data_IF_711793052647
#
_entry.id   IF_711793052647
#
_cell.length_a   1.000
_cell.length_b   1.000
_cell.length_c   1.000
_cell.angle_alpha   90.00
_cell.angle_beta   90.00
_cell.angle_gamma   90.00
#
_symmetry.space_group_name_H-M   'P 1'
#
loop_
_entity.id
_entity.type
_entity.pdbx_description
1 polymer ?
#
# COMPACT_ATOMS: atom_id res chain seq x y z
N UNK A 1 -16.22 -4.50 1.40
CA UNK A 1 -14.98 -5.11 1.73
C UNK A 1 -14.69 -4.24 3.16
N UNK A 2 -14.32 -5.19 3.92
CA UNK A 2 -13.71 -5.08 4.91
C UNK A 2 -13.12 -3.88 5.44
N UNK A 3 -13.24 -3.35 6.22
CA UNK A 3 -11.79 -2.52 7.06
C UNK A 3 -10.79 -2.93 7.16
N UNK A 4 -9.52 -3.30 6.25
CA UNK A 4 -8.53 -4.24 6.71
C UNK A 4 -7.88 -3.25 7.29
N UNK A 5 -7.17 -3.78 8.79
CA UNK A 5 -6.37 -2.78 9.43
C UNK A 5 -5.02 -3.15 8.69
N UNK A 6 -3.99 -2.53 8.41
CA UNK A 6 -3.06 -2.39 7.79
C UNK A 6 -1.68 -2.44 8.75
N UNK A 7 -0.86 -2.28 8.95
CA UNK A 7 0.28 -2.28 9.48
C UNK A 7 0.68 -0.50 9.11
N UNK A 8 1.30 -0.09 10.28
CA UNK A 8 2.13 1.05 10.06
C UNK A 8 3.00 0.97 8.61
N UNK A 9 3.63 0.42 8.91
CA UNK A 9 5.02 0.20 7.91
C UNK A 9 4.37 0.08 6.10
N UNK A 10 3.43 -1.49 5.92
CA UNK A 10 2.88 -0.91 4.85
C UNK A 10 2.58 0.33 4.64
N UNK A 11 1.48 0.90 5.35
CA UNK A 11 0.79 2.25 5.20
C UNK A 11 1.74 3.62 5.35
N UNK A 12 3.18 3.56 5.33
CA UNK A 12 4.45 4.62 5.43
C UNK A 12 5.09 3.95 4.19
N UNK A 13 5.03 2.73 3.49
CA UNK A 13 5.50 2.54 2.32
C UNK A 13 4.80 2.69 1.28
N UNK A 14 3.50 2.79 1.28
CA UNK A 14 2.53 3.44 0.20
C UNK A 14 2.59 4.66 0.32
N UNK A 15 2.37 5.19 1.31
CA UNK A 15 2.16 6.68 1.26
C UNK A 15 3.95 7.23 0.25
N UNK A 16 4.88 6.43 0.98
CA UNK A 16 6.21 7.16 0.35
C UNK A 16 6.31 6.87 -1.29
N UNK A 17 5.49 5.69 -1.45
CA UNK A 17 5.60 5.55 -3.11
C UNK A 17 4.90 6.10 -3.63
N UNK A 18 3.59 7.00 -3.15
CA UNK A 18 2.46 7.72 -3.84
C UNK A 18 2.80 9.32 -3.37
N UNK A 19 4.02 9.18 -2.49
CA UNK A 19 4.29 11.00 -2.83
C UNK A 19 5.83 11.02 -4.21
N UNK A 20 6.29 9.67 -4.10
CA UNK A 20 6.85 9.55 -5.72
C UNK A 20 6.19 9.53 -6.78
N UNK A 21 4.86 9.10 -7.06
CA UNK A 21 4.07 8.91 -7.88
C UNK A 21 4.16 10.21 -8.36
N UNK A 22 3.57 11.08 -7.19
CA UNK A 22 3.04 12.63 -7.79
C UNK A 22 4.23 13.56 -7.78
N UNK A 23 5.29 12.91 -7.63
CA UNK A 23 6.33 13.57 -8.15
C UNK A 23 7.03 13.19 -9.05
N UNK A 24 6.56 12.27 -9.84
CA UNK A 24 7.13 11.76 -10.99
C UNK A 24 8.36 10.92 -11.03
N UNK A 25 8.64 10.78 -9.66
CA UNK A 25 10.34 9.87 -9.19
C UNK A 25 10.06 8.51 -8.36
N UNK A 26 8.89 8.07 -9.03
CA UNK A 26 9.22 6.30 -8.25
C UNK A 26 10.30 5.73 -8.99
N UNK A 27 10.80 4.72 -8.04
CA UNK A 27 11.93 3.94 -8.08
C UNK A 27 11.57 2.53 -8.27
N UNK A 28 12.49 1.71 -8.66
CA UNK A 28 11.38 -0.12 -8.73
C UNK A 28 11.88 -0.15 -7.81
N UNK A 29 13.00 0.66 -6.53
CA UNK A 29 12.97 -0.29 -5.09
C UNK A 29 12.51 0.07 -4.50
N UNK A 30 11.53 1.24 -4.54
CA UNK A 30 10.24 2.02 -3.67
C UNK A 30 9.28 1.09 -4.38
N UNK A 31 8.78 0.62 -5.51
CA UNK A 31 7.91 -0.21 -5.51
C UNK A 31 7.92 -1.49 -5.47
N UNK A 32 9.01 -2.03 -5.48
CA UNK A 32 9.47 -3.47 -5.03
C UNK A 32 9.18 -3.54 -3.63
N UNK A 33 9.62 -2.61 -2.87
CA UNK A 33 9.34 -2.46 -1.81
C UNK A 33 7.74 -2.95 -1.30
N UNK A 34 6.75 -2.09 -1.56
CA UNK A 34 5.42 -1.87 -1.30
C UNK A 34 4.70 -3.55 -2.10
N UNK A 35 5.18 -3.92 -2.92
CA UNK A 35 4.46 -5.09 -3.61
C UNK A 35 5.11 -6.64 -2.58
N UNK A 36 6.51 -6.29 -1.96
CA UNK A 36 6.71 -7.21 -1.16
C UNK A 36 6.10 -7.14 0.02
N UNK A 37 5.68 -5.95 0.38
CA UNK A 37 5.04 -5.58 1.85
C UNK A 37 3.43 -6.33 1.91
N UNK A 38 2.41 -5.83 0.49
CA UNK A 38 1.59 -6.36 0.09
C UNK A 38 1.07 -8.21 0.41
N UNK A 39 2.31 -8.35 -0.65
CA UNK A 39 2.67 -10.25 -0.65
C UNK A 39 2.63 -10.98 0.70
N UNK A 40 3.20 -10.49 1.89
CA UNK A 40 3.62 -10.68 3.00
C UNK A 40 2.70 -10.64 3.73
N UNK A 41 2.04 -9.92 3.93
CA UNK A 41 0.63 -9.17 4.60
C UNK A 41 -0.40 -9.62 4.07
N UNK A 42 -0.82 -9.88 2.75
CA UNK A 42 -1.60 -10.86 2.41
C UNK A 42 -1.69 -12.72 2.85
N UNK A 43 -0.53 -12.44 2.79
CA UNK A 43 -0.20 -14.19 3.05
C UNK A 43 -0.58 -14.44 4.83
N UNK A 44 0.03 -13.25 5.77
CA UNK A 44 0.14 -13.55 6.89
C UNK A 44 -1.80 -13.35 7.20
N UNK A 45 -2.25 -12.13 6.86
CA UNK A 45 -3.72 -12.02 6.85
C UNK A 45 -4.74 -13.19 6.57
N UNK A 46 -4.44 -13.95 5.56
CA UNK A 46 -5.22 -14.98 5.06
C UNK A 46 -6.15 -14.30 3.91
N UNK A 47 -5.73 -13.16 3.37
CA UNK A 47 -6.54 -12.28 1.99
C UNK A 47 -5.87 -12.34 1.02
N UNK A 48 -7.15 -12.51 0.07
CA UNK A 48 -6.17 -11.83 -1.11
C UNK A 48 -5.20 -10.94 -1.80
N UNK A 49 -4.72 -10.95 -2.25
CA UNK A 49 -3.07 -9.88 -2.90
C UNK A 49 -4.03 -8.80 -3.25
N UNK A 50 -4.97 -8.76 -4.58
CA UNK A 50 -5.31 -7.85 -4.87
C UNK A 50 -6.39 -6.92 -3.78
N UNK A 51 -7.49 -7.75 -3.11
CA UNK A 51 -7.98 -7.48 -2.02
C UNK A 51 -7.14 -6.48 -1.36
N UNK A 52 -6.18 -6.84 -0.51
CA UNK A 52 -4.97 -5.91 0.30
C UNK A 52 -4.65 -4.82 -0.76
N UNK A 53 -4.43 -5.15 -1.92
CA UNK A 53 -3.43 -3.78 -2.74
C UNK A 53 -4.58 -2.98 -2.67
N UNK A 54 -5.89 -2.86 -3.09
CA UNK A 54 -6.60 -2.36 -3.52
C UNK A 54 -6.97 -1.14 -2.78
N UNK A 55 -7.89 -2.15 -1.57
CA UNK A 55 -7.63 -1.60 0.21
C UNK A 55 -6.56 -0.08 0.62
N UNK A 56 -5.87 -0.90 0.61
CA UNK A 56 -4.35 -0.08 0.74
C UNK A 56 -4.22 1.30 0.24
N UNK A 57 -4.20 1.21 -1.51
CA UNK A 57 -4.68 2.03 -2.27
C UNK A 57 -5.48 3.23 -2.15
N UNK A 58 -6.67 2.66 -1.84
CA UNK A 58 -7.93 3.32 -0.95
C UNK A 58 -7.59 4.69 -0.16
N UNK A 59 -7.15 3.51 1.39
CA UNK A 59 -6.38 4.43 2.33
C UNK A 59 -5.67 4.99 1.80
N UNK A 60 -4.26 4.79 1.34
CA UNK A 60 -3.75 6.14 1.44
C UNK A 60 -3.97 7.06 0.04
N UNK A 61 -4.29 6.64 -1.16
CA UNK A 61 -4.43 7.70 -2.24
C UNK A 61 -5.67 8.38 -2.38
N UNK A 62 -6.71 8.18 -1.40
CA UNK A 62 -7.76 8.38 -1.57
C UNK A 62 -8.57 9.05 -0.06
N UNK A 63 -7.56 8.87 0.58
CA UNK A 63 -8.21 10.00 2.05
C UNK A 63 -7.88 11.63 1.32
N UNK A 64 -8.60 12.20 1.63
CA UNK A 64 -9.09 13.34 1.11
C UNK A 64 -8.21 14.16 2.37
N UNK A 65 -7.15 14.78 1.43
CA UNK A 65 -6.63 16.03 3.09
C UNK A 65 -8.18 16.60 3.67
N UNK A 66 -8.07 16.04 4.77
CA UNK A 66 -9.24 17.33 5.56
C UNK A 66 -8.56 18.15 6.13
#
# INVERSE_FOLDING_TARGET
MSDIEYPSDLINLETTAWQEIQAGRLTLTTAGAVQAAITAFATEAGLDRYTVEMGLKKTVRHTAAA
#
